data_IF_603990691075
#
_entry.id   IF_603990691075
#
_cell.length_a   1.000
_cell.length_b   1.000
_cell.length_c   1.000
_cell.angle_alpha   90.00
_cell.angle_beta   90.00
_cell.angle_gamma   90.00
#
_symmetry.space_group_name_H-M   'P 1'
#
loop_
_entity.id
_entity.type
_entity.pdbx_description
1 polymer ?
#
# COMPACT_ATOMS: atom_id res chain seq x y z
N UNK A 1 -52.65 40.79 33.30
CA UNK A 1 -53.16 42.12 33.06
C UNK A 1 -53.59 42.95 32.06
N UNK A 2 -54.39 43.40 31.69
CA UNK A 2 -55.94 43.65 31.86
C UNK A 2 -56.96 42.78 31.51
N UNK A 3 -58.10 42.84 32.10
CA UNK A 3 -59.18 43.79 32.26
C UNK A 3 -59.63 44.66 31.60
N UNK A 4 -60.86 44.20 31.20
CA UNK A 4 -62.16 45.03 30.04
C UNK A 4 -63.35 44.30 31.04
N UNK A 5 -63.42 44.94 32.23
CA UNK A 5 -64.73 45.90 32.59
C UNK A 5 -66.37 45.66 32.15
N UNK A 6 -67.10 45.39 32.74
CA UNK A 6 -68.54 45.31 31.91
C UNK A 6 -69.00 47.02 32.57
N UNK A 7 -69.09 47.27 32.02
CA UNK A 7 -69.59 49.05 32.32
C UNK A 7 -71.62 48.54 32.29
N UNK A 8 -71.95 48.66 33.03
CA UNK A 8 -72.88 48.63 33.86
C UNK A 8 -73.66 50.18 33.97
N UNK A 9 -74.32 50.07 32.54
CA UNK A 9 -75.13 51.63 32.14
C UNK A 9 -76.46 51.89 33.24
N UNK A 10 -76.42 52.41 34.38
CA UNK A 10 -77.63 52.87 35.32
C UNK A 10 -78.04 53.97 34.23
N UNK A 11 -79.40 54.08 34.47
CA UNK A 11 -80.05 55.17 34.45
C UNK A 11 -81.21 55.06 34.60
N UNK A 12 -81.69 56.39 35.88
CA UNK A 12 -82.44 56.97 36.32
C UNK A 12 -84.13 56.87 36.10
N UNK A 13 -84.46 56.34 36.88
CA UNK A 13 -85.55 56.61 37.94
C UNK A 13 -85.78 58.14 37.15
N UNK A 14 -86.59 58.75 36.94
CA UNK A 14 -87.17 60.14 37.47
C UNK A 14 -88.74 59.78 37.61
N UNK A 15 -88.77 60.03 39.19
CA UNK A 15 -90.34 60.19 39.73
C UNK A 15 -90.58 61.84 39.39
N UNK A 16 -91.96 61.47 38.61
CA UNK A 16 -93.07 63.03 38.65
C UNK A 16 -93.90 62.91 39.43
N UNK A 17 -94.12 63.56 40.41
CA UNK A 17 -95.41 63.50 41.64
C UNK A 17 -96.35 64.22 40.92
N UNK A 18 -98.03 63.64 41.78
CA UNK A 18 -98.99 63.99 41.07
C UNK A 18 -100.01 65.08 40.98
N UNK A 19 -100.41 65.87 39.79
CA UNK A 19 -101.72 66.77 39.97
C UNK A 19 -102.23 67.14 38.93
N UNK A 20 -103.27 67.59 39.16
CA UNK A 20 -105.03 66.82 39.20
C UNK A 20 -105.11 66.42 38.52
N UNK A 21 -106.39 65.91 38.92
CA UNK A 21 -107.66 64.87 38.37
C UNK A 21 -108.54 65.82 37.54
N UNK A 22 -107.84 66.38 36.59
CA UNK A 22 -109.00 66.77 35.36
C UNK A 22 -109.44 65.61 35.10
N UNK A 23 -110.73 65.31 34.74
CA UNK A 23 -111.08 63.52 34.16
C UNK A 23 -110.90 64.16 32.88
N UNK A 24 -109.80 63.46 32.33
CA UNK A 24 -109.32 63.27 30.86
C UNK A 24 -110.40 63.01 29.83
N UNK A 25 -111.23 63.87 29.53
CA UNK A 25 -112.22 63.00 28.87
C UNK A 25 -111.78 61.65 28.09
N UNK A 26 -112.26 60.57 28.25
CA UNK A 26 -111.98 59.33 27.97
C UNK A 26 -112.01 59.31 26.49
N UNK A 27 -110.29 58.67 26.49
CA UNK A 27 -110.00 58.63 24.93
C UNK A 27 -111.17 58.61 24.24
N UNK A 28 -111.06 59.50 23.08
CA UNK A 28 -112.05 59.32 21.92
C UNK A 28 -111.58 58.22 21.46
N UNK A 29 -112.60 57.35 20.93
CA UNK A 29 -112.25 55.65 20.29
C UNK A 29 -110.98 55.49 19.45
N UNK A 30 -110.69 57.23 18.54
CA UNK A 30 -109.68 57.01 17.74
C UNK A 30 -108.59 57.03 18.00
N UNK A 31 -107.90 57.56 19.09
CA UNK A 31 -107.24 57.75 20.20
C UNK A 31 -106.69 56.47 20.25
N UNK A 32 -107.41 55.75 21.33
CA UNK A 32 -107.18 54.83 21.95
C UNK A 32 -106.87 53.44 20.59
N UNK A 33 -107.84 53.29 19.21
CA UNK A 33 -107.63 52.67 18.28
C UNK A 33 -106.09 53.08 17.80
N UNK A 34 -105.39 54.40 17.53
CA UNK A 34 -104.21 54.32 16.80
C UNK A 34 -103.09 54.05 18.30
N UNK A 35 -103.34 53.92 19.60
CA UNK A 35 -102.16 53.43 20.56
C UNK A 35 -102.01 51.67 20.32
N UNK A 36 -103.95 50.99 20.11
CA UNK A 36 -103.68 49.76 20.11
C UNK A 36 -103.05 49.67 18.58
N UNK A 37 -103.13 50.12 17.22
CA UNK A 37 -102.57 49.84 16.20
C UNK A 37 -100.71 50.20 16.37
N UNK A 38 -100.52 51.02 17.03
CA UNK A 38 -99.35 50.83 17.24
C UNK A 38 -98.68 50.10 17.98
N UNK A 39 -99.32 49.72 19.20
CA UNK A 39 -98.78 48.40 20.04
C UNK A 39 -98.65 47.13 19.42
N UNK A 40 -99.89 46.82 18.42
CA UNK A 40 -99.84 46.04 17.30
C UNK A 40 -98.59 46.13 16.35
N UNK A 41 -98.36 47.41 16.08
CA UNK A 41 -96.96 47.05 15.02
C UNK A 41 -95.90 46.88 15.89
N UNK A 42 -95.69 47.15 17.10
CA UNK A 42 -94.42 47.14 17.98
C UNK A 42 -94.17 45.92 18.16
N UNK A 43 -95.42 44.85 18.36
CA UNK A 43 -95.62 43.67 18.68
C UNK A 43 -94.78 42.73 17.08
N UNK A 44 -95.27 43.45 15.80
CA UNK A 44 -95.07 43.10 14.72
C UNK A 44 -93.45 43.02 14.23
N UNK A 45 -93.09 44.59 14.51
CA UNK A 45 -91.63 44.61 14.62
C UNK A 45 -90.74 43.75 15.03
N UNK A 46 -90.82 43.50 16.61
CA UNK A 46 -90.54 42.13 17.37
C UNK A 46 -90.33 41.30 17.01
N UNK A 47 -91.54 40.95 16.67
CA UNK A 47 -91.85 39.32 15.77
C UNK A 47 -91.00 39.04 14.37
N UNK A 48 -90.78 40.48 13.93
CA UNK A 48 -89.86 40.64 12.62
C UNK A 48 -88.34 40.52 13.03
N UNK A 49 -88.09 41.45 13.88
CA UNK A 49 -86.68 41.19 14.25
C UNK A 49 -85.98 39.51 15.00
N UNK A 50 -87.16 39.46 16.06
CA UNK A 50 -86.77 37.75 16.14
C UNK A 50 -86.76 37.12 14.64
N UNK A 51 -87.47 36.94 13.87
CA UNK A 51 -87.52 36.19 12.72
C UNK A 51 -86.09 36.64 12.05
N UNK A 52 -85.25 37.82 11.94
CA UNK A 52 -84.43 38.24 11.15
C UNK A 52 -82.68 37.69 12.19
N UNK A 53 -83.45 37.67 13.29
CA UNK A 53 -82.05 37.07 14.57
C UNK A 53 -82.19 35.51 13.90
N UNK A 54 -83.34 34.82 13.96
CA UNK A 54 -83.07 33.11 13.84
C UNK A 54 -82.74 33.08 12.22
N UNK A 55 -83.38 33.79 11.11
CA UNK A 55 -82.66 33.62 10.43
C UNK A 55 -81.03 33.96 9.99
N UNK A 56 -80.39 35.35 10.58
CA UNK A 56 -78.65 35.02 10.84
C UNK A 56 -78.58 33.93 11.47
N UNK A 57 -78.79 33.18 12.48
CA UNK A 57 -78.30 32.53 13.20
C UNK A 57 -78.47 30.99 12.44
N UNK A 58 -79.29 30.99 11.85
CA UNK A 58 -79.70 29.72 10.69
C UNK A 58 -78.27 29.84 9.52
N UNK A 59 -78.31 31.25 9.24
CA UNK A 59 -77.42 31.54 8.40
C UNK A 59 -75.58 31.05 8.99
N UNK A 60 -75.45 31.51 9.97
CA UNK A 60 -73.97 31.50 10.60
C UNK A 60 -74.29 29.74 11.09
N UNK A 61 -75.03 29.07 11.45
CA UNK A 61 -74.55 28.24 11.62
C UNK A 61 -74.81 26.90 10.39
N UNK A 62 -75.30 27.31 9.42
CA UNK A 62 -75.08 26.66 8.00
C UNK A 62 -73.50 27.23 7.45
N UNK A 63 -73.30 28.73 7.57
CA UNK A 63 -71.55 28.38 7.38
C UNK A 63 -70.47 28.09 8.37
N UNK A 64 -70.65 28.15 10.08
CA UNK A 64 -70.32 27.40 10.62
C UNK A 64 -69.77 26.11 9.97
N UNK A 65 -70.81 25.09 9.80
CA UNK A 65 -70.49 23.98 9.23
C UNK A 65 -69.59 23.67 8.24
N UNK A 66 -69.58 24.54 7.29
CA UNK A 66 -69.07 24.98 6.04
C UNK A 66 -67.81 25.33 6.37
N UNK A 67 -67.05 25.81 6.85
CA UNK A 67 -66.05 26.43 7.46
C UNK A 67 -65.23 25.15 8.43
N UNK A 68 -66.07 24.63 8.99
CA UNK A 68 -65.88 23.07 10.03
C UNK A 68 -65.09 22.26 8.37
N UNK A 69 -65.83 22.04 7.56
CA UNK A 69 -65.65 20.62 6.63
C UNK A 69 -64.45 21.56 5.58
N UNK A 70 -64.27 22.96 5.58
CA UNK A 70 -63.29 23.26 4.70
C UNK A 70 -62.00 23.45 5.45
N UNK A 71 -62.11 24.06 6.80
CA UNK A 71 -61.06 23.14 7.70
C UNK A 71 -60.55 21.69 7.79
N UNK A 72 -61.52 20.69 7.96
CA UNK A 72 -61.06 19.40 7.68
C UNK A 72 -60.14 18.87 6.69
N UNK A 73 -60.89 19.35 5.12
CA UNK A 73 -60.63 19.10 4.10
C UNK A 73 -58.65 19.85 3.59
N UNK A 74 -58.76 21.05 4.25
CA UNK A 74 -57.59 21.51 4.28
C UNK A 74 -56.08 20.67 5.30
N UNK A 75 -57.02 20.40 6.12
CA UNK A 75 -55.98 19.56 7.49
C UNK A 75 -55.97 18.35 6.36
N UNK A 76 -56.27 18.05 5.91
CA UNK A 76 -56.34 16.45 5.21
C UNK A 76 -55.31 16.83 3.49
N UNK A 77 -55.35 17.76 2.96
CA UNK A 77 -54.61 18.11 2.09
C UNK A 77 -53.34 17.71 2.72
N UNK A 78 -53.08 18.88 3.69
CA UNK A 78 -52.00 18.66 4.41
C UNK A 78 -51.04 17.83 5.00
N UNK A 79 -52.02 16.42 5.01
CA UNK A 79 -51.67 15.22 5.80
C UNK A 79 -51.47 14.61 4.44
N UNK A 80 -51.99 15.17 3.54
CA UNK A 80 -51.49 13.81 2.17
C UNK A 80 -50.22 14.63 1.63
N UNK A 81 -50.20 15.95 1.43
CA UNK A 81 -48.61 16.28 1.04
C UNK A 81 -47.61 16.19 1.51
N UNK A 82 -47.68 16.02 3.01
CA UNK A 82 -46.78 15.64 4.01
C UNK A 82 -46.35 14.09 4.34
N UNK A 83 -47.26 13.33 3.88
CA UNK A 83 -47.02 11.73 3.42
C UNK A 83 -46.33 11.90 1.88
N UNK A 84 -46.68 12.62 0.93
CA UNK A 84 -46.26 12.41 0.01
C UNK A 84 -44.86 12.75 0.08
N UNK A 85 -43.96 13.85 0.25
CA UNK A 85 -42.73 14.52 0.60
C UNK A 85 -41.88 13.48 1.32
N UNK A 86 -42.64 12.71 2.36
CA UNK A 86 -42.21 11.42 3.47
C UNK A 86 -41.97 10.33 2.12
N UNK A 87 -42.64 9.86 1.38
CA UNK A 87 -42.47 8.79 0.65
C UNK A 87 -41.14 9.21 -1.05
N UNK A 88 -41.33 10.67 -1.18
CA UNK A 88 -40.77 10.69 -2.07
C UNK A 88 -39.07 10.81 -1.39
N UNK A 89 -39.04 10.96 0.09
CA UNK A 89 -37.35 11.11 1.14
C UNK A 89 -37.26 9.80 0.57
N UNK A 90 -38.25 9.23 1.61
CA UNK A 90 -37.78 7.63 1.33
C UNK A 90 -37.49 7.10 0.47
N UNK A 91 -38.23 7.19 -0.78
CA UNK A 91 -37.85 6.46 -2.36
C UNK A 91 -36.48 7.03 -3.01
N UNK A 92 -35.63 8.44 -2.67
CA UNK A 92 -34.83 9.10 -2.77
C UNK A 92 -33.70 8.32 -1.92
N UNK A 93 -34.15 7.83 -0.37
CA UNK A 93 -33.29 7.50 0.15
C UNK A 93 -32.93 5.58 -0.18
N UNK A 94 -33.49 5.23 -0.71
CA UNK A 94 -33.84 3.62 -1.17
C UNK A 94 -32.60 3.77 -2.55
N UNK A 95 -32.81 4.89 -3.15
CA UNK A 95 -32.43 4.76 -4.89
C UNK A 95 -30.81 4.75 -4.06
N UNK A 96 -30.32 5.76 -3.33
CA UNK A 96 -29.13 5.94 -2.48
C UNK A 96 -28.39 4.46 -2.27
N UNK A 97 -29.11 4.19 -1.44
CA UNK A 97 -28.88 2.66 -0.86
C UNK A 97 -28.26 1.67 -1.81
N UNK A 98 -29.49 1.41 -2.98
CA UNK A 98 -29.28 0.69 -4.10
C UNK A 98 -28.00 1.25 -5.13
N UNK A 99 -28.25 2.61 -5.11
CA UNK A 99 -26.63 2.49 -6.02
C UNK A 99 -25.29 2.09 -5.02
N UNK A 100 -25.33 2.13 -3.80
CA UNK A 100 -24.64 2.16 -3.47
C UNK A 100 -24.21 0.60 -2.93
N UNK A 101 -24.92 -0.25 -2.91
CA UNK A 101 -25.48 -1.59 -2.95
C UNK A 101 -24.35 -2.10 -4.66
N UNK A 102 -25.06 -1.67 -5.35
CA UNK A 102 -24.03 -1.27 -6.66
C UNK A 102 -23.07 -1.61 -6.92
N UNK A 103 -22.38 -0.45 -6.74
CA UNK A 103 -21.18 -0.08 -6.68
C UNK A 103 -20.44 -0.51 -5.74
N UNK A 104 -20.73 -1.37 -4.36
CA UNK A 104 -20.20 -2.18 -3.35
C UNK A 104 -20.01 -3.54 -4.40
N UNK A 105 -21.07 -4.19 -4.68
CA UNK A 105 -20.85 -5.26 -5.83
C UNK A 105 -19.46 -5.39 -6.83
N UNK A 106 -20.04 -4.40 -7.40
CA UNK A 106 -18.82 -3.80 -8.55
C UNK A 106 -17.55 -4.26 -8.27
N UNK A 107 -17.09 -3.16 -7.04
CA UNK A 107 -15.96 -3.24 -6.14
C UNK A 107 -15.47 -4.99 -5.90
N UNK A 108 -16.51 -5.34 -5.76
CA UNK A 108 -16.07 -6.70 -5.12
C UNK A 108 -15.92 -7.55 -5.89
N UNK A 109 -16.73 -7.41 -7.52
CA UNK A 109 -16.68 -8.49 -8.03
C UNK A 109 -14.95 -7.95 -9.41
N UNK A 110 -15.01 -6.65 -9.10
CA UNK A 110 -13.65 -6.07 -9.59
C UNK A 110 -12.27 -7.13 -9.01
N UNK A 111 -12.21 -6.57 -7.74
CA UNK A 111 -11.23 -7.01 -6.81
C UNK A 111 -11.25 -8.60 -6.78
N UNK A 112 -12.26 -9.68 -6.98
CA UNK A 112 -12.10 -11.00 -6.96
C UNK A 112 -11.34 -11.50 -8.27
N UNK A 113 -11.16 -10.54 -9.34
CA UNK A 113 -10.99 -10.93 -10.78
C UNK A 113 -9.54 -10.05 -10.68
N UNK A 114 -9.33 -9.22 -9.96
CA UNK A 114 -7.58 -9.27 -9.62
C UNK A 114 -7.13 -10.20 -8.66
N UNK A 115 -7.61 -10.62 -7.89
CA UNK A 115 -7.00 -11.21 -7.09
C UNK A 115 -6.75 -13.39 -7.73
N UNK A 116 -7.87 -12.90 -8.55
CA UNK A 116 -7.38 -14.76 -9.44
C UNK A 116 -6.37 -14.38 -10.42
N UNK A 117 -6.04 -13.15 -11.40
CA UNK A 117 -4.74 -12.91 -11.97
C UNK A 117 -3.62 -12.95 -10.95
N UNK A 118 -4.20 -12.16 -9.87
CA UNK A 118 -2.85 -12.29 -8.89
C UNK A 118 -2.11 -13.64 -8.69
N UNK A 119 -3.06 -14.53 -8.39
CA UNK A 119 -2.72 -16.09 -7.70
C UNK A 119 -2.83 -16.78 -8.89
N UNK A 120 -3.29 -16.75 -9.75
CA UNK A 120 -2.46 -17.53 -11.49
C UNK A 120 -1.22 -16.84 -11.53
N UNK A 121 -0.69 -15.39 -11.70
CA UNK A 121 0.91 -14.93 -11.68
C UNK A 121 1.87 -15.90 -10.63
N UNK A 122 1.16 -15.47 -9.28
CA UNK A 122 2.06 -16.11 -8.13
C UNK A 122 2.39 -17.55 -8.63
N UNK A 123 1.16 -18.46 -9.24
CA UNK A 123 1.28 -20.03 -9.25
C UNK A 123 3.00 -20.13 -10.24
N UNK A 124 2.28 -19.68 -11.45
CA UNK A 124 3.48 -19.58 -12.60
C UNK A 124 4.64 -19.50 -12.10
N UNK A 125 4.97 -17.69 -11.28
CA UNK A 125 5.85 -17.79 -10.88
C UNK A 125 6.46 -18.53 -9.89
N UNK A 126 5.87 -19.60 -8.99
CA UNK A 126 6.47 -20.49 -7.82
C UNK A 126 6.67 -21.28 -9.09
N UNK A 127 6.16 -22.25 -9.62
CA UNK A 127 6.42 -23.03 -10.84
C UNK A 127 8.32 -22.90 -11.61
N UNK A 128 8.05 -21.75 -12.13
CA UNK A 128 9.63 -21.42 -12.08
C UNK A 128 10.39 -21.48 -11.37
N UNK A 129 10.06 -20.64 -10.47
CA UNK A 129 11.21 -20.48 -9.10
C UNK A 129 11.26 -22.24 -8.49
N UNK A 130 10.48 -23.41 -8.83
CA UNK A 130 11.08 -24.67 -8.28
C UNK A 130 11.86 -25.42 -9.47
N UNK A 131 11.17 -25.12 -10.79
CA UNK A 131 12.01 -25.01 -12.04
C UNK A 131 13.34 -24.92 -11.98
N UNK A 132 13.86 -23.40 -11.38
CA UNK A 132 15.17 -22.97 -11.08
C UNK A 132 15.81 -23.38 -10.40
N UNK A 133 14.98 -24.12 -9.38
CA UNK A 133 15.93 -24.54 -7.61
C UNK A 133 16.33 -26.19 -8.35
N UNK A 134 15.36 -26.86 -9.19
CA UNK A 134 16.29 -28.07 -9.84
C UNK A 134 17.28 -28.22 -10.95
N UNK A 135 17.36 -26.83 -11.59
CA UNK A 135 18.73 -26.55 -11.96
C UNK A 135 19.43 -26.66 -11.76
N UNK A 136 19.26 -25.33 -10.60
CA UNK A 136 20.66 -25.09 -9.57
C UNK A 136 20.96 -26.41 -9.04
N UNK A 137 20.37 -27.37 -7.96
CA UNK A 137 20.66 -28.45 -7.44
C UNK A 137 21.74 -29.15 -8.71
N UNK A 138 21.30 -29.08 -9.73
CA UNK A 138 21.69 -29.74 -11.13
C UNK A 138 23.14 -29.63 -11.48
N UNK A 139 23.04 -28.16 -11.45
CA UNK A 139 24.65 -27.73 -11.51
C UNK A 139 25.46 -27.67 -10.58
N UNK A 140 25.21 -27.57 -9.32
CA UNK A 140 26.03 -27.89 -7.95
C UNK A 140 26.03 -29.11 -7.90
N UNK A 141 25.65 -30.52 -8.08
CA UNK A 141 26.16 -31.79 -8.60
C UNK A 141 26.88 -31.93 -9.61
N UNK A 142 26.58 -31.33 -10.67
CA UNK A 142 27.71 -31.37 -12.12
C UNK A 142 29.00 -30.34 -11.35
N UNK A 143 29.03 -30.00 -10.77
CA UNK A 143 30.11 -28.67 -10.47
C UNK A 143 30.95 -29.88 -9.32
N UNK A 144 30.31 -30.50 -8.39
CA UNK A 144 31.02 -31.31 -7.53
C UNK A 144 31.64 -31.97 -7.76
N UNK A 145 30.90 -33.17 -8.98
CA UNK A 145 31.58 -34.22 -9.80
C UNK A 145 32.42 -33.68 -10.82
N UNK A 146 32.76 -32.88 -11.48
CA UNK A 146 33.39 -32.78 -12.27
C UNK A 146 34.78 -31.60 -11.19
N UNK A 147 34.59 -31.04 -10.42
CA UNK A 147 35.98 -30.85 -9.40
C UNK A 147 36.27 -32.06 -8.92
N UNK A 148 35.60 -32.75 -8.00
CA UNK A 148 36.22 -34.06 -7.56
C UNK A 148 37.09 -35.12 -8.95
N UNK A 149 36.90 -34.87 -9.55
CA UNK A 149 37.44 -35.88 -11.05
C UNK A 149 38.75 -34.98 -10.98
N UNK A 150 38.83 -33.86 -11.01
CA UNK A 150 39.56 -32.65 -11.21
C UNK A 150 40.68 -32.71 -10.80
N UNK A 151 40.07 -33.01 -9.20
CA UNK A 151 41.19 -33.22 -7.79
C UNK A 151 41.72 -34.45 -8.19
N UNK A 152 41.33 -35.87 -8.28
CA UNK A 152 41.55 -37.12 -8.14
C UNK A 152 42.69 -36.76 -9.68
N UNK A 153 42.47 -36.18 -10.77
CA UNK A 153 43.14 -36.35 -11.79
C UNK A 153 44.75 -35.28 -11.63
N UNK A 154 44.42 -34.32 -11.09
CA UNK A 154 46.04 -33.49 -10.44
C UNK A 154 46.77 -34.11 -9.39
N UNK A 155 45.85 -34.76 -8.79
CA UNK A 155 46.57 -36.18 -7.82
C UNK A 155 47.52 -37.23 -8.35
N UNK A 156 46.56 -37.67 -9.28
CA UNK A 156 47.65 -38.60 -10.56
C UNK A 156 48.98 -38.22 -10.81
N UNK A 157 48.24 -37.22 -11.86
CA UNK A 157 50.07 -36.31 -12.62
C UNK A 157 51.12 -35.40 -11.14
N UNK A 158 50.57 -35.36 -10.28
CA UNK A 158 51.73 -34.43 -9.43
C UNK A 158 52.06 -36.33 -8.86
N UNK A 159 51.56 -37.50 -8.74
CA UNK A 159 52.52 -38.95 -8.57
C UNK A 159 53.15 -39.34 -9.83
N UNK A 160 52.38 -39.13 -10.68
CA UNK A 160 53.40 -39.26 -11.78
C UNK A 160 54.91 -38.65 -12.09
N UNK A 161 54.89 -37.16 -11.79
CA UNK A 161 55.57 -36.60 -11.77
C UNK A 161 56.88 -36.38 -10.62
N UNK A 162 56.50 -37.02 -9.49
CA UNK A 162 57.02 -37.63 -8.92
C UNK A 162 58.21 -39.16 -9.03
N UNK A 163 57.34 -39.64 -9.95
CA UNK A 163 58.20 -40.46 -10.79
C UNK A 163 59.17 -40.38 -11.81
N UNK A 164 58.65 -39.07 -12.68
CA UNK A 164 59.52 -38.47 -13.60
C UNK A 164 60.67 -37.88 -13.07
N UNK A 165 60.24 -36.95 -12.25
CA UNK A 165 61.20 -36.45 -11.13
C UNK A 165 62.08 -36.67 -9.74
N UNK A 166 62.58 -38.30 -9.44
CA UNK A 166 62.53 -38.86 -8.12
C UNK A 166 63.27 -37.69 -7.40
N UNK A 167 63.24 -37.51 -5.68
CA UNK A 167 63.94 -36.80 -5.24
C UNK A 167 64.47 -37.59 -4.35
N UNK A 168 65.46 -37.91 -3.90
CA UNK A 168 66.09 -39.35 -3.21
C UNK A 168 66.91 -38.14 -2.08
N UNK A 169 66.99 -39.12 -1.03
CA UNK A 169 67.53 -38.74 0.00
C UNK A 169 69.21 -39.49 -0.01
N UNK A 170 70.46 -38.57 -0.19
CA UNK A 170 71.57 -39.23 -0.66
C UNK A 170 71.90 -39.98 1.44
N UNK A 171 72.07 -40.99 1.50
CA UNK A 171 71.83 -42.36 2.41
C UNK A 171 73.42 -41.75 4.17
N UNK A 172 74.11 -40.83 2.99
CA UNK A 172 75.39 -40.75 3.64
C UNK A 172 75.45 -39.53 4.35
N UNK A 173 74.68 -38.28 4.12
CA UNK A 173 74.75 -37.23 4.00
C UNK A 173 73.35 -36.90 5.22
N UNK A 174 73.41 -35.68 5.97
CA UNK A 174 72.01 -35.41 6.56
C UNK A 174 71.65 -34.29 5.81
N UNK A 175 70.94 -34.24 5.15
CA UNK A 175 69.68 -32.93 4.44
C UNK A 175 70.47 -33.14 2.84
N UNK A 176 71.53 -33.70 1.98
CA UNK A 176 71.67 -34.21 1.35
C UNK A 176 71.10 -34.84 -0.08
N UNK A 177 70.05 -34.20 -0.87
CA UNK A 177 69.02 -34.75 -1.82
C UNK A 177 69.87 -34.84 -3.33
N UNK A 178 69.25 -35.59 -4.15
CA UNK A 178 69.36 -35.30 -4.86
C UNK A 178 68.50 -35.74 -6.07
N UNK A 179 68.49 -34.98 -7.34
CA UNK A 179 67.19 -34.94 -8.23
C UNK A 179 67.56 -35.73 -9.56
N UNK A 180 66.81 -36.65 -9.90
CA UNK A 180 67.28 -37.75 -11.52
C UNK A 180 69.00 -38.32 -11.00
N UNK A 181 69.30 -38.36 -9.94
CA UNK A 181 70.68 -38.65 -9.73
C UNK A 181 71.39 -37.21 -9.64
N UNK A 182 71.50 -36.31 -9.69
CA UNK A 182 72.36 -35.22 -9.84
C UNK A 182 72.00 -34.70 -8.41
N UNK A 183 72.87 -34.33 -7.73
CA UNK A 183 72.78 -33.84 -5.88
C UNK A 183 72.64 -32.10 -6.21
N UNK A 184 72.04 -32.26 -5.56
CA UNK A 184 71.55 -30.68 -5.13
C UNK A 184 71.91 -30.17 -3.74
N UNK A 185 73.16 -29.09 -4.12
CA UNK A 185 74.02 -28.77 -2.75
C UNK A 185 72.95 -27.83 -2.10
N UNK A 186 73.46 -28.06 -0.51
CA UNK A 186 72.60 -27.00 0.08
C UNK A 186 73.76 -25.96 0.53
N UNK A 187 73.01 -24.96 -0.37
CA UNK A 187 73.53 -23.21 -0.02
C UNK A 187 75.13 -23.12 0.10
N UNK A 188 76.18 -24.22 -0.18
CA UNK A 188 77.33 -24.01 -0.06
C UNK A 188 78.08 -24.79 -1.63
N UNK A 189 78.74 -23.97 -2.42
CA UNK A 189 78.46 -24.43 -3.84
C UNK A 189 80.05 -24.63 -3.72
N UNK A 190 80.71 -24.60 -2.98
CA UNK A 190 82.16 -24.15 -3.01
C UNK A 190 82.64 -26.07 -3.60
N UNK A 191 83.46 -26.79 -4.85
CA UNK A 191 83.91 -27.84 -4.87
C UNK A 191 82.59 -28.50 -5.61
N UNK A 192 81.63 -28.28 -5.78
CA UNK A 192 80.52 -28.85 -6.90
C UNK A 192 80.71 -28.32 -8.21
N UNK A 193 80.54 -29.39 -8.85
CA UNK A 193 80.38 -29.17 -10.14
C UNK A 193 79.30 -28.48 -10.97
N UNK A 194 79.85 -26.91 -11.30
CA UNK A 194 78.84 -26.05 -11.15
C UNK A 194 77.69 -26.49 -12.68
N UNK A 195 78.19 -27.40 -13.93
CA UNK A 195 77.25 -27.87 -14.91
C UNK A 195 76.29 -28.88 -14.11
N UNK A 196 76.54 -29.61 -12.97
CA UNK A 196 75.73 -30.40 -12.25
C UNK A 196 74.66 -29.91 -11.24
N UNK A 197 75.19 -28.84 -11.18
CA UNK A 197 74.42 -27.44 -10.21
C UNK A 197 73.25 -27.01 -10.65
N UNK A 198 73.51 -26.49 -12.26
CA UNK A 198 73.32 -25.96 -13.10
C UNK A 198 71.73 -26.78 -13.86
N UNK A 199 72.07 -28.48 -13.87
CA UNK A 199 71.26 -28.85 -14.51
C UNK A 199 70.29 -29.60 -13.11
N UNK A 200 70.70 -29.78 -12.37
CA UNK A 200 69.52 -29.95 -11.20
C UNK A 200 69.02 -29.06 -10.89
N UNK A 201 69.33 -27.48 -10.74
CA UNK A 201 68.24 -26.50 -10.85
C UNK A 201 67.52 -25.99 -11.95
N UNK A 202 67.52 -26.68 -13.37
CA UNK A 202 67.13 -26.62 -14.33
C UNK A 202 66.06 -27.92 -14.54
N UNK A 203 66.03 -28.89 -13.56
CA UNK A 203 64.99 -30.15 -13.32
C UNK A 203 64.26 -29.76 -12.26
N UNK A 204 64.55 -29.41 -11.26
CA UNK A 204 63.79 -28.35 -10.28
C UNK A 204 62.94 -27.18 -10.70
N UNK A 205 63.31 -26.32 -11.17
CA UNK A 205 62.54 -25.41 -12.27
C UNK A 205 61.75 -26.14 -12.78
N UNK A 206 62.02 -26.76 -13.68
CA UNK A 206 61.14 -27.48 -14.64
C UNK A 206 59.56 -28.30 -13.91
N UNK A 207 60.03 -29.30 -12.83
CA UNK A 207 58.82 -29.69 -11.88
C UNK A 207 58.29 -28.43 -11.06
N UNK A 208 58.78 -27.02 -10.69
CA UNK A 208 57.74 -26.50 -10.01
C UNK A 208 57.10 -25.40 -11.06
N UNK A 209 57.38 -25.57 -12.02
CA UNK A 209 56.55 -25.15 -13.31
C UNK A 209 55.63 -25.97 -13.70
N UNK A 210 55.62 -27.05 -13.76
CA UNK A 210 54.81 -28.42 -13.89
C UNK A 210 53.35 -28.79 -12.72
N UNK A 211 54.08 -28.55 -11.87
CA UNK A 211 53.39 -28.79 -10.61
C UNK A 211 52.55 -27.22 -10.39
N UNK A 212 52.80 -26.15 -10.79
CA UNK A 212 52.08 -24.66 -10.52
C UNK A 212 50.63 -24.97 -11.66
N UNK A 213 51.61 -25.20 -12.92
CA UNK A 213 50.74 -25.59 -14.23
C UNK A 213 49.45 -26.60 -13.71
N UNK A 214 49.80 -27.80 -13.11
CA UNK A 214 49.02 -29.03 -12.94
C UNK A 214 47.42 -28.66 -11.86
N UNK A 215 48.53 -27.69 -10.84
CA UNK A 215 47.76 -27.05 -9.99
C UNK A 215 46.44 -26.09 -9.61
N UNK A 216 47.08 -24.69 -11.11
CA UNK A 216 46.45 -23.72 -11.47
C UNK A 216 46.86 -23.02 -10.57
N UNK A 217 47.59 -23.15 -10.00
CA UNK A 217 48.33 -22.04 -9.02
C UNK A 217 49.83 -21.26 -9.63
N UNK A 218 49.52 -19.53 -9.89
CA UNK A 218 50.07 -19.02 -10.37
C UNK A 218 51.49 -18.70 -9.37
N UNK A 219 53.14 -18.65 -10.20
CA UNK A 219 54.28 -18.57 -9.15
C UNK A 219 54.16 -17.12 -9.28
N UNK A 220 54.72 -16.88 -8.02
CA UNK A 220 55.01 -15.19 -7.71
C UNK A 220 56.23 -14.78 -8.03
N UNK A 221 57.11 -15.68 -8.91
CA UNK A 221 58.47 -15.79 -9.37
C UNK A 221 58.40 -16.28 -10.67
N UNK A 222 57.62 -15.67 -11.80
CA UNK A 222 57.64 -16.61 -13.29
C UNK A 222 58.87 -17.27 -13.33
N UNK A 223 59.15 -18.61 -13.58
CA UNK A 223 59.96 -19.88 -13.96
C UNK A 223 60.07 -19.60 -15.44
N UNK A 224 60.92 -19.69 -16.21
CA UNK A 224 61.11 -20.34 -18.20
C UNK A 224 62.13 -21.53 -17.72
N UNK A 225 61.63 -22.76 -17.52
CA UNK A 225 62.62 -23.85 -17.47
C UNK A 225 63.62 -23.73 -19.44
N UNK A 226 64.46 -24.11 -18.67
CA UNK A 226 65.35 -24.18 -19.95
C UNK A 226 66.60 -25.27 -19.91
N UNK A 227 66.17 -26.19 -19.16
CA UNK A 227 67.07 -27.40 -18.67
C UNK A 227 68.35 -26.58 -17.58
N UNK A 228 69.75 -26.65 -17.96
CA UNK A 228 71.20 -25.99 -16.94
C UNK A 228 70.55 -24.75 -17.49
N UNK A 229 70.26 -24.00 -18.26
CA UNK A 229 70.15 -22.12 -18.38
C UNK A 229 68.78 -22.15 -18.26
N UNK A 230 67.86 -22.88 -17.34
CA UNK A 230 66.55 -22.13 -16.59
C UNK A 230 66.74 -20.95 -15.73
N UNK A 231 65.77 -20.37 -16.01
CA UNK A 231 65.47 -18.81 -15.23
C UNK A 231 64.92 -18.32 -14.54
N UNK A 232 64.66 -17.62 -13.82
CA UNK A 232 63.91 -17.00 -12.88
C UNK A 232 63.54 -16.10 -12.57
N UNK A 233 62.63 -15.15 -12.83
CA UNK A 233 62.21 -13.66 -12.99
C UNK A 233 61.91 -13.06 -12.26
N UNK A 234 62.37 -12.08 -11.23
CA UNK A 234 61.86 -11.26 -10.37
C UNK A 234 61.33 -9.89 -10.41
N UNK A 235 59.81 -9.85 -10.59
CA UNK A 235 59.30 -9.04 -10.88
C UNK A 235 59.53 -8.02 -9.85
N UNK A 236 59.88 -7.75 -8.70
CA UNK A 236 59.84 -6.80 -7.64
C UNK A 236 61.57 -5.94 -7.71
N UNK A 237 62.72 -6.56 -8.44
CA UNK A 237 63.82 -6.18 -8.22
C UNK A 237 63.82 -5.23 -9.39
N UNK A 238 62.98 -5.67 -10.66
CA UNK A 238 62.74 -4.61 -12.10
C UNK A 238 61.73 -2.93 -11.91
N UNK A 239 61.29 -3.10 -10.86
CA UNK A 239 60.67 -2.07 -10.29
C UNK A 239 61.17 -1.63 -9.38
N UNK A 240 62.10 -1.88 -8.53
CA UNK A 240 63.38 -0.98 -7.55
C UNK A 240 64.39 -0.91 -8.73
N UNK A 241 65.00 -1.46 -9.70
CA UNK A 241 66.23 -0.48 -10.09
C UNK A 241 65.82 0.50 -11.24
N UNK A 242 64.56 1.12 -11.95
CA UNK A 242 63.97 2.21 -11.94
C UNK A 242 64.40 3.60 -11.21
N UNK A 243 64.73 3.22 -10.24
CA UNK A 243 65.30 4.99 -9.57
C UNK A 243 66.42 4.70 -8.97
N UNK A 244 67.32 4.37 -9.51
CA UNK A 244 68.46 4.88 -9.69
C UNK A 244 69.27 4.44 -10.40
N UNK A 245 69.66 5.91 -11.30
CA UNK A 245 70.45 5.84 -12.81
C UNK A 245 71.35 4.99 -12.43
N UNK A 246 71.93 4.23 -13.27
CA UNK A 246 73.45 4.07 -13.54
C UNK A 246 73.34 2.96 -15.18
N UNK A 247 73.89 3.52 -16.10
CA UNK A 247 74.16 3.19 -17.25
C UNK A 247 75.10 1.92 -17.80
N UNK A 248 74.37 1.27 -17.82
CA UNK A 248 75.68 -0.06 -18.82
C UNK A 248 74.27 -1.24 -19.28
N UNK A 249 74.74 -2.05 -20.21
CA UNK A 249 74.45 -3.19 -21.00
C UNK A 249 74.46 -4.40 -19.93
N UNK A 250 73.38 -4.86 -19.94
CA UNK A 250 73.48 -6.48 -19.77
C UNK A 250 72.18 -6.35 -19.34
N UNK A 251 71.28 -7.46 -20.03
CA UNK A 251 69.56 -8.39 -19.95
C UNK A 251 69.49 -7.81 -18.51
N UNK A 252 67.93 -7.77 -18.69
CA UNK A 252 66.84 -7.61 -17.27
C UNK A 252 67.60 -9.05 -16.53
N UNK A 253 67.45 -8.94 -15.45
CA UNK A 253 68.04 -9.72 -14.11
C UNK A 253 67.15 -11.12 -14.00
N UNK A 254 67.52 -11.78 -15.26
CA UNK A 254 67.15 -13.25 -15.43
C UNK A 254 68.14 -14.24 -14.22
N UNK A 255 67.98 -14.42 -13.18
CA UNK A 255 68.61 -15.20 -12.52
C UNK A 255 68.91 -16.58 -13.31
N UNK A 256 69.98 -16.44 -14.02
CA UNK A 256 70.65 -17.62 -14.44
C UNK A 256 71.02 -18.21 -13.76
N UNK A 257 70.75 -19.88 -13.66
CA UNK A 257 71.81 -20.41 -12.12
C UNK A 257 73.18 -20.83 -12.55
N UNK A 258 73.98 -19.59 -13.47
CA UNK A 258 75.20 -20.05 -13.82
C UNK A 258 75.78 -18.77 -14.08
N UNK A 259 75.78 -17.81 -12.66
CA UNK A 259 77.09 -17.07 -12.26
C UNK A 259 76.26 -16.61 -11.23
N UNK A 260 76.91 -17.17 -9.98
CA UNK A 260 77.29 -16.79 -8.68
C UNK A 260 78.35 -17.05 -8.16
#
# INVERSE_FOLDING_TARGET
MPQCQMVGGQQSKQNRTPSPQNAKRSYNYDAVMRLNNIENCLIDMKKSRDDVIKNIDQVLEREKAKLALEKEKSSSELRLSRYRAEIADQNKALEEDRQRINSLRENIRLRRIALEDARSRYQTGNEYLEESHKILGRAREALFVTTSKLCARQKELVADLLTIYPIEQVQSENFSFKILGVPLPNSVFTGCDEEQVATALGFTCHLINMLAYYLGVPLKFPMTPMSSKSIIRDPISTSLSSSRHIISHIQGLCYRFCNM
#
